data_IF_963219054162
#
_entry.id   IF_963219054162
#
_cell.length_a   1.000
_cell.length_b   1.000
_cell.length_c   1.000
_cell.angle_alpha   90.00
_cell.angle_beta   90.00
_cell.angle_gamma   90.00
#
_symmetry.space_group_name_H-M   'P 1'
#
loop_
_entity.id
_entity.type
_entity.pdbx_description
1 polymer ?
#
# COMPACT_ATOMS: atom_id res chain seq x y z
N UNK A 1 -39.27 -47.29 -30.53
CA UNK A 1 -39.68 -46.44 -29.23
C UNK A 1 -39.03 -45.26 -30.32
N UNK A 2 -39.64 -44.49 -30.39
CA UNK A 2 -38.75 -42.99 -30.97
C UNK A 2 -39.29 -42.11 -30.11
N UNK A 3 -38.56 -41.11 -29.52
CA UNK A 3 -39.00 -40.10 -29.05
C UNK A 3 -39.83 -38.58 -29.80
N UNK A 4 -40.70 -38.26 -29.56
CA UNK A 4 -41.47 -37.12 -29.88
C UNK A 4 -40.85 -35.69 -29.91
N UNK A 5 -40.41 -34.81 -30.75
CA UNK A 5 -39.71 -33.77 -30.57
C UNK A 5 -41.42 -32.40 -30.62
N UNK A 6 -40.47 -31.84 -29.42
CA UNK A 6 -41.53 -30.64 -29.28
C UNK A 6 -41.07 -29.25 -30.39
N UNK A 7 -41.85 -28.53 -30.51
CA UNK A 7 -41.54 -27.37 -31.54
C UNK A 7 -41.05 -26.22 -31.17
N UNK A 8 -40.08 -25.82 -31.50
CA UNK A 8 -39.44 -24.04 -30.97
C UNK A 8 -40.23 -22.97 -31.26
N UNK A 9 -40.43 -21.87 -30.22
CA UNK A 9 -41.05 -21.20 -30.32
C UNK A 9 -40.19 -19.79 -31.19
N UNK A 10 -40.78 -19.66 -32.73
CA UNK A 10 -40.48 -18.52 -33.50
C UNK A 10 -40.31 -17.18 -32.83
N UNK A 11 -39.14 -16.47 -32.76
CA UNK A 11 -38.81 -15.13 -32.25
C UNK A 11 -38.85 -15.06 -33.42
N UNK A 12 -40.31 -13.52 -33.87
CA UNK A 12 -40.61 -12.71 -34.79
C UNK A 12 -39.85 -11.12 -33.65
N UNK A 13 -39.34 -10.54 -34.82
CA UNK A 13 -38.89 -9.15 -34.33
C UNK A 13 -39.60 -7.92 -34.20
N UNK A 14 -40.08 -7.89 -33.15
CA UNK A 14 -41.20 -6.67 -32.86
C UNK A 14 -39.77 -5.35 -32.65
N UNK A 15 -39.13 -4.80 -33.20
CA UNK A 15 -38.86 -3.56 -33.32
C UNK A 15 -40.09 -2.64 -33.64
N UNK A 16 -40.50 -2.64 -33.04
CA UNK A 16 -41.59 -1.08 -33.75
C UNK A 16 -41.26 0.01 -33.31
N UNK A 17 -39.82 0.72 -34.48
CA UNK A 17 -39.51 1.75 -34.34
C UNK A 17 -41.38 2.83 -34.43
N UNK A 18 -41.12 3.64 -33.19
CA UNK A 18 -41.44 4.35 -32.88
C UNK A 18 -40.79 5.65 -31.87
N UNK A 19 -39.77 5.82 -33.09
CA UNK A 19 -38.89 6.67 -32.74
C UNK A 19 -40.17 8.01 -32.08
N UNK A 20 -40.08 8.06 -30.74
CA UNK A 20 -40.92 9.61 -30.14
C UNK A 20 -39.80 10.41 -30.10
N UNK A 21 -40.08 11.57 -31.21
CA UNK A 21 -39.32 13.05 -31.44
C UNK A 21 -38.93 13.15 -29.81
N UNK A 22 -37.67 13.59 -29.58
CA UNK A 22 -37.23 14.21 -28.38
C UNK A 22 -38.05 15.55 -28.15
N UNK A 23 -39.08 15.44 -26.91
CA UNK A 23 -39.89 16.31 -26.24
C UNK A 23 -39.15 17.56 -26.30
N UNK A 24 -38.29 18.67 -27.23
CA UNK A 24 -37.97 19.85 -27.10
C UNK A 24 -38.20 20.77 -25.53
N UNK A 25 -38.72 20.23 -24.42
CA UNK A 25 -39.00 20.71 -23.23
C UNK A 25 -37.99 21.75 -23.13
N UNK A 26 -38.77 23.46 -22.77
CA UNK A 26 -38.32 24.32 -22.31
C UNK A 26 -37.05 24.16 -21.03
N UNK A 27 -37.23 23.02 -20.39
CA UNK A 27 -36.82 23.01 -18.87
C UNK A 27 -34.99 22.72 -19.50
N UNK A 28 -34.61 22.25 -20.98
CA UNK A 28 -33.30 21.81 -21.21
C UNK A 28 -32.42 23.36 -21.59
N UNK A 29 -33.32 24.64 -22.34
CA UNK A 29 -33.10 25.46 -22.70
C UNK A 29 -32.67 26.29 -21.91
N UNK A 30 -33.32 26.52 -19.68
CA UNK A 30 -32.65 27.09 -19.46
C UNK A 30 -31.24 26.29 -18.48
N UNK A 31 -31.18 25.17 -18.42
CA UNK A 31 -30.19 24.42 -18.36
C UNK A 31 -29.35 24.47 -19.06
N UNK A 32 -29.20 24.58 -19.97
CA UNK A 32 -28.21 24.92 -21.41
C UNK A 32 -27.64 26.06 -21.22
N UNK A 33 -28.04 27.32 -21.01
CA UNK A 33 -28.18 28.69 -20.66
C UNK A 33 -27.10 29.14 -19.61
N UNK A 34 -27.07 28.35 -18.33
CA UNK A 34 -26.91 28.16 -16.98
C UNK A 34 -25.36 27.65 -17.52
N UNK A 35 -25.55 26.80 -17.98
CA UNK A 35 -24.32 25.54 -18.38
C UNK A 35 -23.34 26.17 -19.46
N UNK A 36 -23.90 26.98 -19.81
CA UNK A 36 -23.21 28.12 -21.23
C UNK A 36 -22.18 29.05 -19.99
N UNK A 37 -23.18 29.69 -19.39
CA UNK A 37 -22.46 30.86 -18.52
C UNK A 37 -21.53 30.28 -18.25
N UNK A 38 -21.56 28.97 -17.04
CA UNK A 38 -20.78 28.35 -16.33
C UNK A 38 -19.68 28.11 -16.87
N UNK A 39 -19.51 27.47 -17.93
CA UNK A 39 -18.65 27.15 -18.86
C UNK A 39 -17.58 28.47 -19.87
N UNK A 40 -18.23 29.76 -19.78
CA UNK A 40 -18.24 30.68 -19.96
C UNK A 40 -17.31 31.00 -18.86
N UNK A 41 -17.48 31.16 -17.69
CA UNK A 41 -16.36 31.59 -16.92
C UNK A 41 -15.41 30.53 -16.53
N UNK A 42 -14.89 29.85 -17.79
CA UNK A 42 -13.93 28.57 -17.67
C UNK A 42 -13.22 29.12 -19.07
N UNK A 43 -13.87 29.77 -19.97
CA UNK A 43 -12.80 29.69 -21.00
C UNK A 43 -11.32 31.28 -20.80
N UNK A 44 -11.47 32.17 -20.01
CA UNK A 44 -10.97 33.11 -19.51
C UNK A 44 -9.26 32.97 -18.64
N UNK A 45 -9.08 31.82 -18.23
CA UNK A 45 -8.11 31.63 -17.23
C UNK A 45 -7.22 30.91 -17.69
N UNK A 46 -6.84 30.09 -19.24
CA UNK A 46 -5.40 30.03 -20.17
C UNK A 46 -4.90 29.02 -19.40
N UNK A 47 -5.44 28.05 -18.99
CA UNK A 47 -4.88 26.74 -18.70
C UNK A 47 -5.47 25.41 -18.90
N UNK A 48 -5.16 24.00 -18.93
CA UNK A 48 -5.73 23.00 -19.45
C UNK A 48 -7.09 22.57 -18.87
N UNK A 49 -7.92 22.67 -20.19
CA UNK A 49 -9.62 23.21 -19.13
C UNK A 49 -10.33 21.85 -19.41
N UNK A 50 -9.59 20.84 -19.72
CA UNK A 50 -10.02 19.49 -20.24
C UNK A 50 -10.41 18.44 -18.98
N UNK A 51 -10.50 18.55 -17.83
CA UNK A 51 -11.01 17.99 -16.76
C UNK A 51 -12.33 19.12 -16.56
N UNK A 52 -12.06 19.90 -16.51
CA UNK A 52 -13.21 20.27 -16.17
C UNK A 52 -14.77 21.05 -17.22
N UNK A 53 -13.93 21.09 -18.79
CA UNK A 53 -15.24 20.66 -19.43
C UNK A 53 -15.61 19.18 -19.67
N UNK A 54 -14.86 18.13 -19.45
CA UNK A 54 -15.15 17.10 -18.61
C UNK A 54 -16.18 16.69 -17.82
N UNK A 55 -15.99 17.35 -16.58
CA UNK A 55 -17.04 16.86 -15.19
C UNK A 55 -18.35 17.95 -15.75
N UNK A 56 -18.22 19.32 -16.59
CA UNK A 56 -19.64 20.26 -17.20
C UNK A 56 -20.17 18.79 -17.90
N UNK A 57 -19.66 18.14 -18.77
CA UNK A 57 -20.22 17.61 -19.66
C UNK A 57 -21.10 16.73 -19.37
N UNK A 58 -20.32 15.48 -18.38
CA UNK A 58 -20.99 14.66 -17.60
C UNK A 58 -22.22 14.67 -16.68
N UNK A 59 -22.27 16.35 -16.37
CA UNK A 59 -23.69 16.64 -15.54
C UNK A 59 -24.75 17.22 -16.43
N UNK A 60 -24.22 17.40 -17.76
CA UNK A 60 -25.14 17.60 -19.12
C UNK A 60 -25.65 16.54 -19.78
N UNK A 61 -25.01 15.28 -19.79
CA UNK A 61 -25.10 13.97 -20.45
C UNK A 61 -25.91 13.48 -18.98
N UNK A 62 -26.06 13.74 -17.86
CA UNK A 62 -26.62 13.19 -16.73
C UNK A 62 -28.17 13.89 -16.71
N UNK A 63 -28.48 15.19 -16.34
CA UNK A 63 -29.52 15.72 -17.10
C UNK A 63 -29.99 15.68 -17.96
N UNK A 64 -29.65 15.18 -19.16
CA UNK A 64 -30.34 14.84 -20.75
C UNK A 64 -30.43 13.11 -20.83
N UNK A 65 -30.58 12.62 -19.57
CA UNK A 65 -30.70 11.27 -19.30
C UNK A 65 -32.06 11.27 -18.82
N UNK A 66 -31.78 12.02 -17.60
CA UNK A 66 -32.84 12.29 -16.73
C UNK A 66 -34.35 12.81 -17.33
N UNK A 67 -34.14 13.57 -18.40
CA UNK A 67 -35.11 14.33 -18.90
C UNK A 67 -35.57 13.33 -20.35
N UNK A 68 -34.91 12.83 -20.53
CA UNK A 68 -35.11 11.80 -21.95
C UNK A 68 -36.09 10.55 -21.77
N UNK A 69 -36.24 10.77 -20.33
CA UNK A 69 -36.82 8.84 -19.57
C UNK A 69 -35.35 7.85 -19.63
N UNK A 70 -34.26 7.94 -20.06
CA UNK A 70 -33.30 7.40 -20.25
C UNK A 70 -32.98 6.64 -18.47
N UNK A 71 -32.80 7.62 -17.21
CA UNK A 71 -32.87 6.55 -16.40
C UNK A 71 -33.89 4.82 -15.87
N UNK A 72 -32.61 4.53 -15.90
CA UNK A 72 -33.47 3.20 -15.74
C UNK A 72 -32.99 2.35 -14.21
N UNK A 73 -33.60 1.99 -13.40
CA UNK A 73 -33.80 1.45 -12.44
C UNK A 73 -32.93 0.17 -12.28
N UNK A 74 -31.61 0.29 -12.03
CA UNK A 74 -30.63 -1.06 -12.16
C UNK A 74 -31.20 -2.11 -11.06
N UNK A 75 -32.33 -1.94 -10.32
CA UNK A 75 -33.02 -3.35 -9.61
C UNK A 75 -34.29 -4.10 -10.12
N UNK A 76 -35.10 -3.10 -10.49
CA UNK A 76 -36.04 -3.70 -11.15
C UNK A 76 -36.26 -3.37 -13.07
N UNK A 77 -35.45 -2.77 -13.64
CA UNK A 77 -34.90 -2.35 -14.85
C UNK A 77 -35.85 -2.14 -15.61
N UNK A 78 -36.90 -1.26 -14.99
CA UNK A 78 -37.78 -0.02 -15.15
C UNK A 78 -37.32 1.10 -14.96
N UNK A 79 -37.85 2.10 -16.31
CA UNK A 79 -38.02 3.37 -16.25
C UNK A 79 -38.03 4.42 -14.93
N UNK A 80 -37.41 5.38 -14.61
CA UNK A 80 -37.34 6.24 -13.56
C UNK A 80 -38.35 7.15 -13.87
N UNK A 81 -39.67 7.77 -13.58
CA UNK A 81 -40.16 8.84 -13.95
C UNK A 81 -39.95 9.98 -12.95
N UNK A 82 -40.34 11.27 -13.50
CA UNK A 82 -39.83 12.27 -12.53
C UNK A 82 -40.73 11.97 -11.27
N UNK A 83 -41.70 11.56 -11.75
CA UNK A 83 -42.67 11.44 -10.08
C UNK A 83 -42.53 10.40 -8.82
N UNK A 84 -41.40 9.47 -9.25
CA UNK A 84 -41.10 8.18 -8.63
C UNK A 84 -40.42 8.79 -7.65
N UNK A 85 -40.63 8.04 -6.21
CA UNK A 85 -39.48 8.56 -5.08
C UNK A 85 -38.40 7.68 -5.35
N UNK A 86 -37.09 8.18 -5.45
CA UNK A 86 -35.99 7.86 -5.45
C UNK A 86 -34.77 7.68 -4.18
N UNK A 87 -33.81 6.98 -4.12
CA UNK A 87 -32.72 7.10 -3.93
C UNK A 87 -31.17 7.17 -5.07
N UNK A 88 -30.82 8.18 -4.46
CA UNK A 88 -29.07 8.72 -5.25
C UNK A 88 -28.35 8.60 -4.47
N UNK A 89 -27.05 7.15 -4.81
CA UNK A 89 -25.72 7.09 -4.49
C UNK A 89 -25.00 7.90 -4.35
N UNK A 90 -25.34 8.92 -3.16
CA UNK A 90 -24.40 10.57 -2.90
C UNK A 90 -23.05 10.16 -3.00
N UNK A 91 -22.61 8.97 -2.00
CA UNK A 91 -20.95 8.60 -1.44
C UNK A 91 -20.42 7.70 -3.07
N UNK A 92 -20.38 7.44 -4.09
CA UNK A 92 -20.64 6.62 -5.19
C UNK A 92 -20.20 7.21 -6.39
N UNK A 93 -21.15 6.24 -6.64
CA UNK A 93 -21.77 6.41 -8.71
C UNK A 93 -22.70 7.50 -8.80
N UNK A 94 -23.37 8.15 -8.15
CA UNK A 94 -24.59 8.80 -8.18
C UNK A 94 -25.36 8.15 -9.25
N UNK A 95 -25.73 7.11 -9.51
CA UNK A 95 -26.99 6.56 -10.04
C UNK A 95 -27.88 6.54 -9.33
N UNK A 96 -29.62 6.84 -9.79
CA UNK A 96 -30.54 6.50 -9.66
C UNK A 96 -31.30 5.46 -9.21
N UNK A 97 -32.42 4.99 -8.20
CA UNK A 97 -32.96 4.09 -8.25
C UNK A 97 -34.48 4.04 -7.05
N UNK A 98 -35.10 3.38 -8.09
CA UNK A 98 -36.56 3.59 -6.89
C UNK A 98 -35.89 3.35 -5.02
N UNK A 99 -36.86 4.25 -4.76
CA UNK A 99 -36.55 4.26 -3.34
C UNK A 99 -36.70 3.14 -2.80
N UNK A 100 -38.41 2.23 -3.23
CA UNK A 100 -38.37 0.52 -2.39
C UNK A 100 -37.59 -0.07 -3.27
N UNK A 101 -37.24 -0.05 -4.40
CA UNK A 101 -36.05 -1.08 -4.86
C UNK A 101 -34.61 -1.15 -4.04
N UNK A 102 -34.25 0.09 -3.55
CA UNK A 102 -33.02 -0.10 -2.96
C UNK A 102 -33.61 -0.25 -1.84
N UNK A 103 -34.46 -0.16 -0.96
CA UNK A 103 -35.31 -0.97 0.70
C UNK A 103 -35.31 -2.07 0.20
N UNK A 104 -35.53 -2.51 -0.77
CA UNK A 104 -35.42 -3.78 -0.70
C UNK A 104 -33.81 -5.15 -0.92
N UNK A 105 -33.05 -4.43 -1.44
CA UNK A 105 -32.05 -4.54 -1.87
C UNK A 105 -31.12 -4.61 -0.65
N UNK A 106 -31.00 -3.12 0.23
CA UNK A 106 -30.48 -3.11 1.58
C UNK A 106 -31.07 -4.03 2.81
N UNK A 107 -32.32 -4.38 2.22
CA UNK A 107 -32.91 -5.59 3.46
C UNK A 107 -32.09 -6.64 3.13
N UNK A 108 -32.06 -7.44 1.77
CA UNK A 108 -31.61 -8.13 1.66
C UNK A 108 -29.88 -8.41 1.85
N UNK A 109 -29.45 -7.38 1.10
CA UNK A 109 -28.00 -7.25 1.61
C UNK A 109 -27.40 -7.66 3.08
N UNK A 110 -27.86 -6.93 4.01
CA UNK A 110 -27.81 -6.87 5.74
C UNK A 110 -28.15 -8.42 5.92
N UNK A 111 -29.26 -8.74 5.62
CA UNK A 111 -29.77 -10.30 5.45
C UNK A 111 -28.47 -11.47 5.43
N UNK A 112 -28.19 -11.12 4.08
CA UNK A 112 -27.16 -12.08 3.21
C UNK A 112 -25.58 -11.80 4.00
N UNK A 113 -25.13 -10.97 4.65
CA UNK A 113 -24.40 -10.75 5.43
C UNK A 113 -24.21 -10.98 6.90
N UNK A 114 -25.62 -10.66 7.43
CA UNK A 114 -26.08 -11.33 8.90
C UNK A 114 -25.41 -13.02 9.06
N UNK A 115 -26.54 -13.98 7.63
CA UNK A 115 -26.06 -15.29 7.50
C UNK A 115 -24.57 -15.35 7.49
N UNK A 116 -23.81 -14.81 6.67
CA UNK A 116 -22.60 -14.84 6.45
C UNK A 116 -21.28 -14.76 7.56
N UNK A 117 -21.71 -13.88 8.57
CA UNK A 117 -21.48 -13.62 10.00
C UNK A 117 -21.62 -15.24 10.82
N UNK A 118 -22.27 -15.94 10.91
CA UNK A 118 -22.81 -17.06 11.39
C UNK A 118 -22.11 -18.37 11.23
N UNK A 119 -21.68 -18.25 9.45
CA UNK A 119 -20.98 -19.62 9.31
C UNK A 119 -19.12 -19.01 9.87
N UNK A 120 -18.90 -18.32 9.95
CA UNK A 120 -17.49 -17.90 10.41
C UNK A 120 -17.68 -17.93 11.72
N UNK A 121 -18.48 -17.90 12.68
CA UNK A 121 -17.90 -17.53 13.77
C UNK A 121 -18.93 -18.63 14.49
N UNK A 122 -18.57 -19.79 15.40
CA UNK A 122 -19.67 -20.53 16.43
C UNK A 122 -20.40 -19.61 17.53
N UNK A 123 -21.73 -19.65 16.87
CA UNK A 123 -22.82 -18.93 18.02
C UNK A 123 -22.18 -19.32 19.73
N UNK A 124 -21.96 -20.60 20.01
CA UNK A 124 -21.94 -20.67 21.30
C UNK A 124 -20.31 -20.55 21.59
N UNK A 125 -19.24 -19.66 20.95
CA UNK A 125 -18.07 -19.56 21.31
C UNK A 125 -17.71 -18.06 21.53
N UNK A 126 -18.12 -17.21 20.63
CA UNK A 126 -18.06 -15.95 20.60
C UNK A 126 -19.32 -15.02 20.35
N UNK A 127 -20.39 -15.16 21.16
CA UNK A 127 -21.47 -14.57 20.90
C UNK A 127 -21.04 -13.15 21.41
N UNK A 128 -20.56 -12.20 21.44
CA UNK A 128 -20.25 -10.90 21.54
C UNK A 128 -19.66 -10.49 20.47
N UNK A 129 -18.71 -11.15 20.19
CA UNK A 129 -18.40 -11.13 18.18
C UNK A 129 -19.25 -11.02 17.34
N UNK A 130 -20.63 -11.82 17.52
CA UNK A 130 -21.14 -12.15 16.73
C UNK A 130 -22.34 -11.35 16.04
N UNK A 131 -23.11 -10.51 17.65
CA UNK A 131 -23.83 -9.12 17.57
C UNK A 131 -23.00 -8.25 17.11
N UNK A 132 -21.79 -8.04 17.25
CA UNK A 132 -21.18 -6.81 16.93
C UNK A 132 -20.83 -7.08 15.02
N UNK A 133 -20.57 -8.19 15.00
CA UNK A 133 -20.57 -8.83 13.25
C UNK A 133 -21.95 -8.52 12.56
N UNK A 134 -23.06 -8.33 13.53
CA UNK A 134 -24.62 -8.71 12.94
C UNK A 134 -24.99 -7.13 12.98
N UNK A 135 -24.50 -6.02 13.86
CA UNK A 135 -25.00 -4.76 14.23
C UNK A 135 -23.74 -4.46 12.70
N UNK A 136 -22.77 -4.48 12.58
CA UNK A 136 -21.89 -3.81 11.65
C UNK A 136 -22.03 -4.17 10.03
N UNK A 137 -23.20 -5.18 9.66
CA UNK A 137 -23.71 -5.73 8.58
C UNK A 137 -23.73 -4.33 7.24
N UNK A 138 -23.30 -3.45 6.85
CA UNK A 138 -23.13 -2.83 6.01
C UNK A 138 -23.80 -3.20 5.00
N UNK A 139 -24.67 -2.68 3.78
CA UNK A 139 -25.03 -2.72 2.56
C UNK A 139 -24.77 -1.57 1.67
N UNK A 140 -24.30 -1.69 0.26
CA UNK A 140 -23.26 -1.60 -0.76
C UNK A 140 -24.45 -1.06 -2.10
N UNK A 141 -23.99 -0.13 -2.56
CA UNK A 141 -24.91 0.53 -3.94
C UNK A 141 -25.06 -0.79 -5.20
N UNK A 142 -26.34 -1.39 -5.69
CA UNK A 142 -26.37 -2.02 -6.91
C UNK A 142 -24.94 -1.56 -7.39
N UNK A 143 -24.77 -0.54 -7.85
CA UNK A 143 -24.08 -0.79 -9.28
C UNK A 143 -22.36 -0.76 -8.47
N UNK A 144 -21.86 0.39 -8.05
CA UNK A 144 -21.02 0.41 -7.51
C UNK A 144 -19.97 -0.13 -6.39
N UNK A 145 -20.93 -0.79 -5.52
CA UNK A 145 -21.04 -1.66 -3.86
C UNK A 145 -20.13 -0.51 -3.28
N UNK A 146 -20.15 0.82 -3.48
CA UNK A 146 -19.42 1.57 -2.30
C UNK A 146 -21.04 1.66 -0.96
N UNK A 147 -20.25 1.25 -0.22
CA UNK A 147 -20.84 0.87 1.40
C UNK A 147 -21.74 2.35 1.77
N UNK A 148 -23.21 2.36 2.16
CA UNK A 148 -23.65 3.54 2.81
C UNK A 148 -23.08 4.17 3.87
N UNK A 149 -22.96 5.23 3.57
CA UNK A 149 -22.12 5.82 5.29
C UNK A 149 -23.43 5.60 6.48
N UNK A 150 -24.52 5.68 5.76
CA UNK A 150 -25.29 5.57 7.09
C UNK A 150 -25.93 3.88 7.11
N UNK A 151 -25.48 3.56 8.64
CA UNK A 151 -25.99 2.26 8.19
C UNK A 151 -27.41 1.79 8.51
N UNK A 152 -28.53 2.74 8.06
CA UNK A 152 -30.01 2.67 8.11
C UNK A 152 -30.02 2.14 6.71
N UNK A 153 -31.22 1.68 6.28
CA UNK A 153 -31.99 1.49 5.16
C UNK A 153 -32.58 2.71 4.89
N UNK A 154 -32.28 3.70 3.82
CA UNK A 154 -32.70 4.72 3.52
C UNK A 154 -34.42 5.13 3.33
N UNK A 155 -35.10 5.98 3.97
CA UNK A 155 -36.52 5.67 3.44
C UNK A 155 -36.87 7.25 3.24
N UNK A 156 -35.80 8.11 3.02
CA UNK A 156 -36.50 9.42 2.80
C UNK A 156 -35.60 9.46 1.20
N UNK A 157 -36.66 10.31 0.30
CA UNK A 157 -36.88 10.76 -1.36
C UNK A 157 -35.85 12.54 -0.95
N UNK A 158 -34.55 12.17 -1.27
CA UNK A 158 -34.31 14.15 -1.43
C UNK A 158 -33.83 14.29 -2.56
N UNK A 159 -33.86 15.49 -3.02
CA UNK A 159 -33.29 15.83 -4.16
C UNK A 159 -31.96 15.95 -4.64
N UNK A 160 -31.80 15.97 -6.41
CA UNK A 160 -29.83 15.96 -6.21
C UNK A 160 -28.96 16.65 -4.91
N UNK A 161 -29.34 17.70 -4.94
CA UNK A 161 -28.70 18.25 -4.00
C UNK A 161 -28.90 17.52 -2.31
N UNK A 162 -29.63 17.28 -2.06
CA UNK A 162 -29.80 16.51 -0.61
C UNK A 162 -30.39 17.57 0.30
N UNK A 163 -31.16 18.43 -0.29
CA UNK A 163 -31.84 20.21 0.44
C UNK A 163 -33.24 19.66 0.66
N UNK A 164 -33.75 19.21 -0.54
CA UNK A 164 -35.46 19.30 -0.38
C UNK A 164 -35.64 17.76 -0.08
N UNK A 165 -36.57 17.37 0.72
CA UNK A 165 -37.14 16.44 1.09
C UNK A 165 -38.23 16.09 -0.10
N UNK A 166 -38.65 15.23 -0.78
CA UNK A 166 -39.71 15.16 -1.49
C UNK A 166 -40.40 16.05 -2.38
N UNK A 167 -39.12 16.10 -3.23
CA UNK A 167 -38.94 17.58 -4.48
C UNK A 167 -40.61 17.31 -5.47
N UNK A 168 -41.18 18.51 -5.57
CA UNK A 168 -42.50 18.64 -6.58
C UNK A 168 -41.70 18.43 -8.09
N UNK A 169 -42.41 17.23 -8.27
CA UNK A 169 -42.29 17.18 -9.85
C UNK A 169 -42.48 18.69 -11.13
N UNK A 170 -41.67 19.32 -11.51
CA UNK A 170 -42.11 20.31 -12.29
C UNK A 170 -41.85 20.13 -13.63
N UNK A 171 -42.66 20.21 -14.49
CA UNK A 171 -42.01 19.67 -15.97
C UNK A 171 -40.97 20.50 -16.26
N UNK A 172 -40.72 21.70 -15.87
CA UNK A 172 -39.47 23.32 -16.60
C UNK A 172 -38.27 23.01 -15.93
N UNK A 173 -38.27 22.00 -14.64
CA UNK A 173 -37.59 21.59 -14.03
C UNK A 173 -36.98 19.87 -14.83
N UNK A 174 -35.04 19.53 -14.14
CA UNK A 174 -34.74 18.68 -14.53
C UNK A 174 -35.70 17.47 -13.15
N UNK A 175 -36.02 16.55 -13.38
CA UNK A 175 -36.60 15.40 -12.60
C UNK A 175 -35.69 14.99 -11.52
N UNK A 176 -36.47 15.16 -10.33
CA UNK A 176 -36.17 15.09 -9.03
C UNK A 176 -34.97 16.43 -8.49
N UNK A 177 -35.08 17.15 -9.21
CA UNK A 177 -34.85 18.34 -8.83
C UNK A 177 -35.16 19.60 -7.89
N UNK A 178 -34.50 20.05 -7.06
CA UNK A 178 -35.73 21.40 -6.43
C UNK A 178 -34.84 22.57 -7.47
N UNK A 179 -34.99 23.01 -8.38
CA UNK A 179 -34.92 23.74 -8.97
C UNK A 179 -33.91 24.99 -8.23
N UNK A 180 -33.69 25.15 -7.51
CA UNK A 180 -32.62 25.88 -6.53
C UNK A 180 -31.48 25.66 -6.97
N UNK A 181 -30.47 26.36 -6.87
CA UNK A 181 -28.62 25.88 -6.37
C UNK A 181 -28.33 25.41 -5.44
N UNK A 182 -27.77 24.38 -6.47
CA UNK A 182 -26.96 22.79 -5.69
C UNK A 182 -26.43 23.75 -4.73
N UNK A 183 -25.19 24.41 -4.36
CA UNK A 183 -24.91 24.73 -3.22
C UNK A 183 -23.97 23.98 -2.65
N UNK A 184 -23.48 22.57 -2.92
CA UNK A 184 -22.95 21.52 -2.57
C UNK A 184 -21.32 22.29 -2.55
N UNK A 185 -20.42 21.71 -1.56
CA UNK A 185 -18.71 21.90 -1.28
C UNK A 185 -18.47 21.38 -2.11
N UNK A 186 -17.66 22.40 -3.24
CA UNK A 186 -17.31 21.40 -4.40
C UNK A 186 -15.68 21.36 -3.65
N UNK A 187 -15.17 20.06 -4.34
CA UNK A 187 -13.94 19.42 -4.39
C UNK A 187 -12.64 20.63 -5.11
N UNK A 188 -11.68 20.90 -4.56
CA UNK A 188 -10.56 21.72 -5.15
C UNK A 188 -9.91 20.19 -5.09
N UNK A 189 -8.53 21.15 -5.60
CA UNK A 189 -7.35 19.74 -5.89
C UNK A 189 -6.92 18.53 -5.20
N UNK A 190 -6.90 17.72 -5.25
CA UNK A 190 -6.87 15.95 -4.95
C UNK A 190 -7.50 16.18 -4.07
N UNK A 191 -8.77 16.14 -3.74
CA UNK A 191 -10.53 15.73 -3.12
C UNK A 191 -10.54 16.86 -1.94
N UNK A 192 -10.21 17.63 -1.93
CA UNK A 192 -10.05 18.50 -0.51
C UNK A 192 -10.83 19.16 -0.53
N UNK A 193 -11.68 20.04 0.65
CA UNK A 193 -12.88 20.89 0.67
C UNK A 193 -12.17 21.81 0.39
N UNK A 194 -12.72 23.04 -0.74
CA UNK A 194 -11.71 24.02 -1.26
C UNK A 194 -12.73 25.11 -0.21
N UNK A 195 -13.30 25.20 0.37
CA UNK A 195 -14.88 25.99 0.99
C UNK A 195 -15.09 26.83 -0.17
N UNK A 196 -15.36 26.43 -1.51
CA UNK A 196 -16.56 27.30 -2.11
C UNK A 196 -17.40 26.13 -2.46
N UNK A 197 -18.38 26.80 -2.82
CA UNK A 197 -20.16 26.06 -3.26
C UNK A 197 -20.53 26.20 -4.73
N UNK A 198 -20.89 24.97 -5.05
CA UNK A 198 -21.61 24.67 -6.37
C UNK A 198 -22.68 25.75 -6.91
N UNK A 199 -22.30 26.69 -7.92
CA UNK A 199 -23.57 27.48 -8.54
C UNK A 199 -24.23 27.60 -9.60
N UNK A 200 -23.84 26.10 -9.84
CA UNK A 200 -25.05 25.58 -10.86
C UNK A 200 -26.18 25.15 -10.12
N UNK A 201 -27.41 25.10 -10.83
CA UNK A 201 -28.49 24.52 -10.72
C UNK A 201 -28.41 22.77 -10.06
N UNK A 202 -29.71 22.94 -9.25
CA UNK A 202 -29.63 21.44 -8.24
C UNK A 202 -29.29 20.37 -9.79
N UNK A 203 -28.62 19.38 -9.66
CA UNK A 203 -28.18 18.75 -10.84
C UNK A 203 -27.84 17.43 -10.85
N UNK A 204 -27.82 16.24 -10.92
CA UNK A 204 -27.39 15.19 -10.78
C UNK A 204 -25.50 14.87 -11.26
N UNK A 205 -25.29 13.79 -10.18
CA UNK A 205 -23.88 13.57 -10.65
C UNK A 205 -23.06 14.65 -9.31
N UNK A 206 -21.62 14.62 -9.64
CA UNK A 206 -20.55 15.17 -8.57
C UNK A 206 -21.12 16.54 -9.26
N UNK A 207 -20.28 17.55 -8.65
CA UNK A 207 -20.00 18.95 -8.94
C UNK A 207 -18.95 18.78 -9.56
N UNK A 208 -19.16 19.72 -10.55
CA UNK A 208 -17.92 19.75 -11.74
C UNK A 208 -16.68 20.53 -11.13
N UNK A 209 -15.38 20.73 -11.07
CA UNK A 209 -14.23 21.39 -10.36
C UNK A 209 -14.64 22.88 -10.46
N UNK A 210 -13.68 23.13 -9.12
CA UNK A 210 -13.78 24.91 -8.60
C UNK A 210 -13.79 25.94 -10.25
N UNK A 211 -14.81 26.28 -10.44
CA UNK A 211 -14.29 27.55 -11.25
C UNK A 211 -13.77 28.70 -10.70
N UNK A 212 -13.80 28.92 -9.48
CA UNK A 212 -12.97 30.43 -8.95
C UNK A 212 -11.51 30.36 -9.40
N UNK A 213 -10.82 31.31 -9.46
CA UNK A 213 -9.93 31.74 -9.70
C UNK A 213 -9.05 32.85 -8.41
N UNK A 214 -8.15 31.80 -7.77
CA UNK A 214 -7.45 31.58 -6.69
C UNK A 214 -5.71 31.72 -7.07
N UNK A 215 -5.08 32.57 -6.25
CA UNK A 215 -3.70 33.11 -6.24
C UNK A 215 -2.70 31.89 -5.52
N UNK A 216 -2.06 31.16 -6.60
CA UNK A 216 -1.66 29.84 -5.73
C UNK A 216 0.04 30.07 -6.49
N UNK A 217 0.51 29.53 -5.51
CA UNK A 217 2.39 29.74 -5.38
C UNK A 217 2.80 28.59 -6.65
N UNK A 218 3.54 28.67 -7.48
CA UNK A 218 4.17 26.87 -8.23
C UNK A 218 5.05 26.54 -6.91
N UNK A 219 5.23 25.36 -7.32
CA UNK A 219 6.54 24.83 -6.36
C UNK A 219 7.91 24.85 -5.75
N UNK A 220 7.75 25.61 -6.72
CA UNK A 220 9.27 26.43 -6.07
C UNK A 220 9.20 27.42 -5.85
N UNK A 221 7.77 28.25 -4.74
CA UNK A 221 7.88 29.15 -4.43
C UNK A 221 7.93 30.83 -4.91
N UNK A 222 8.42 31.08 -6.16
CA UNK A 222 9.08 32.34 -6.87
C UNK A 222 7.93 32.94 -7.50
N UNK A 223 7.14 31.89 -8.40
CA UNK A 223 6.20 32.21 -8.92
C UNK A 223 5.13 32.00 -8.67
N UNK A 224 3.83 33.41 -8.46
CA UNK A 224 2.71 32.93 -8.48
C UNK A 224 1.94 33.14 -9.72
N UNK A 225 0.95 32.63 -10.05
CA UNK A 225 -0.07 32.81 -10.87
C UNK A 225 -1.56 32.64 -10.47
N UNK A 226 -2.28 33.87 -11.46
CA UNK A 226 -3.78 33.41 -10.84
C UNK A 226 -4.26 32.22 -11.63
N UNK A 227 -4.39 31.20 -10.93
CA UNK A 227 -5.44 29.98 -11.97
C UNK A 227 -6.60 29.83 -11.31
N UNK A 228 -7.14 28.44 -11.64
CA UNK A 228 -8.88 27.87 -11.17
C UNK A 228 -8.03 27.13 -9.44
N UNK A 229 -9.19 26.86 -8.87
CA UNK A 229 -9.08 26.17 -7.47
C UNK A 229 -9.11 24.71 -7.36
N UNK A 230 -9.68 24.47 -8.72
CA UNK A 230 -9.56 22.72 -9.06
C UNK A 230 -8.52 22.47 -10.07
N UNK A 231 -7.71 23.47 -10.94
CA UNK A 231 -6.75 23.00 -11.08
C UNK A 231 -5.59 22.51 -10.40
N UNK A 232 -4.75 21.38 -10.77
CA UNK A 232 -3.10 20.72 -10.57
C UNK A 232 -2.43 21.56 -10.25
N UNK A 233 -1.40 21.97 -9.36
CA UNK A 233 -0.40 22.63 -9.02
C UNK A 233 0.24 22.65 -10.67
N UNK A 234 1.09 23.89 -10.59
CA UNK A 234 1.54 24.63 -11.83
C UNK A 234 2.82 24.43 -11.24
N UNK A 235 3.58 24.06 -12.11
CA UNK A 235 5.35 24.18 -12.27
C UNK A 235 5.67 25.42 -13.22
N UNK A 236 6.45 26.42 -13.39
CA UNK A 236 6.61 27.46 -13.94
C UNK A 236 7.50 27.22 -14.99
N UNK A 237 8.29 25.64 -15.41
CA UNK A 237 8.87 25.46 -16.23
C UNK A 237 10.21 25.38 -15.83
N UNK A 238 10.67 27.11 -15.11
CA UNK A 238 12.41 27.40 -15.19
C UNK A 238 12.61 26.11 -14.19
N UNK A 239 14.06 25.88 -14.24
CA UNK A 239 15.23 25.53 -13.34
C UNK A 239 14.75 25.55 -12.06
N UNK A 240 14.70 24.29 -11.14
CA UNK A 240 13.90 24.16 -9.97
C UNK A 240 15.29 25.30 -9.24
N UNK A 241 16.77 24.69 -8.99
CA UNK A 241 17.35 25.60 -8.67
C UNK A 241 17.85 25.39 -6.98
N UNK A 242 17.10 24.17 -6.06
CA UNK A 242 17.15 24.26 -5.00
C UNK A 242 18.32 23.79 -4.68
N UNK A 243 18.96 24.07 -3.64
CA UNK A 243 20.36 23.14 -2.93
C UNK A 243 20.10 21.87 -2.93
N UNK A 244 20.60 20.73 -3.16
CA UNK A 244 21.07 19.07 -3.02
C UNK A 244 21.71 18.73 -2.11
N UNK A 245 21.61 17.67 -1.15
CA UNK A 245 22.53 17.51 -0.09
C UNK A 245 24.04 17.50 -0.47
N UNK A 246 24.18 17.56 -2.32
CA UNK A 246 26.14 17.68 -2.21
C UNK A 246 26.13 18.77 -2.60
N UNK A 247 25.81 19.70 -2.15
CA UNK A 247 25.86 21.41 -2.29
C UNK A 247 25.76 21.93 -3.73
N UNK A 248 25.34 21.06 -4.61
CA UNK A 248 24.81 21.28 -6.11
C UNK A 248 23.52 21.86 -6.37
N UNK A 249 23.27 22.37 -7.12
CA UNK A 249 22.15 23.40 -7.54
C UNK A 249 21.07 21.66 -8.54
N UNK A 250 19.56 21.91 -8.12
CA UNK A 250 18.88 21.26 -9.10
C UNK A 250 18.73 21.38 -10.44
N UNK A 251 19.28 20.59 -11.48
CA UNK A 251 19.14 21.44 -12.80
C UNK A 251 17.40 21.07 -13.63
N UNK A 252 17.18 20.32 -12.80
CA UNK A 252 15.69 19.79 -13.62
C UNK A 252 14.52 21.00 -13.65
N UNK A 253 13.62 21.34 -14.23
CA UNK A 253 12.84 21.72 -14.44
C UNK A 253 11.76 21.74 -12.90
N UNK A 254 11.32 22.77 -12.54
CA UNK A 254 10.49 23.06 -12.00
C UNK A 254 9.17 21.88 -11.37
N UNK A 255 9.83 20.97 -10.27
CA UNK A 255 8.76 19.34 -9.78
C UNK A 255 7.93 19.96 -8.90
N UNK A 256 6.98 18.53 -8.28
CA UNK A 256 6.22 18.61 -7.18
C UNK A 256 6.90 17.94 -6.21
N UNK A 257 7.86 17.41 -6.63
CA UNK A 257 8.28 15.98 -5.52
C UNK A 257 9.85 17.20 -4.62
N UNK A 258 10.30 15.74 -3.87
CA UNK A 258 11.60 15.94 -3.62
C UNK A 258 12.58 15.80 -5.00
N UNK A 259 13.63 17.36 -4.91
CA UNK A 259 14.94 17.37 -6.01
C UNK A 259 14.96 15.66 -6.24
N UNK A 260 15.50 15.51 -7.23
CA UNK A 260 16.17 14.45 -7.72
C UNK A 260 17.08 14.07 -7.64
N UNK A 261 17.86 12.77 -7.41
CA UNK A 261 19.51 13.03 -7.06
C UNK A 261 20.33 13.52 -8.08
N UNK A 262 21.25 14.24 -7.37
CA UNK A 262 22.26 14.72 -8.57
C UNK A 262 23.14 14.17 -9.50
N UNK A 263 22.36 14.45 -10.94
CA UNK A 263 23.08 13.65 -12.28
C UNK A 263 24.25 13.93 -12.66
N UNK A 264 25.05 15.06 -11.74
CA UNK A 264 26.29 15.08 -12.32
C UNK A 264 27.18 14.14 -11.83
N UNK A 265 28.44 13.99 -12.37
CA UNK A 265 29.39 12.80 -12.23
C UNK A 265 30.82 13.06 -12.01
N UNK A 266 31.50 13.17 -11.05
CA UNK A 266 32.50 13.21 -10.58
C UNK A 266 33.96 12.12 -10.69
N UNK A 267 34.60 12.25 -10.55
CA UNK A 267 35.78 11.75 -9.72
C UNK A 267 36.15 11.88 -8.53
N UNK A 268 35.65 10.48 -7.77
CA UNK A 268 35.83 10.57 -6.44
C UNK A 268 36.53 9.21 -6.14
N UNK A 269 37.12 9.03 -5.01
CA UNK A 269 37.97 8.41 -4.18
C UNK A 269 36.99 6.91 -3.71
N UNK A 270 37.36 5.96 -3.33
CA UNK A 270 36.59 4.66 -2.43
C UNK A 270 36.90 5.17 -0.52
N UNK A 271 35.91 4.70 -0.39
CA UNK A 271 36.29 4.75 1.28
C UNK A 271 37.70 4.49 1.57
N UNK A 272 38.49 3.61 1.02
CA UNK A 272 39.70 3.44 1.29
C UNK A 272 40.71 4.39 0.88
N UNK A 273 40.22 5.46 -0.20
CA UNK A 273 41.31 5.78 -0.92
C UNK A 273 42.39 5.02 -1.78
N UNK A 274 42.02 3.76 -2.57
CA UNK A 274 43.14 3.26 -3.04
C UNK A 274 42.81 3.37 -4.54
N UNK A 275 41.06 3.20 -5.04
CA UNK A 275 40.88 3.72 -6.20
C UNK A 275 39.91 4.90 -6.57
N UNK A 276 40.22 5.58 -7.71
CA UNK A 276 39.17 6.75 -8.09
C UNK A 276 38.40 6.36 -9.37
N UNK A 277 37.28 6.47 -9.45
CA UNK A 277 36.02 6.46 -10.61
C UNK A 277 35.30 7.35 -10.54
N UNK A 278 34.54 7.84 -11.25
CA UNK A 278 33.61 8.63 -11.97
C UNK A 278 32.43 8.24 -11.77
N UNK A 279 31.53 8.37 -10.53
CA UNK A 279 30.40 8.70 -10.37
C UNK A 279 29.55 9.27 -9.92
N UNK A 280 28.50 9.19 -10.16
CA UNK A 280 28.01 10.23 -10.00
C UNK A 280 27.56 10.90 -8.34
N UNK A 281 27.42 12.35 -8.06
CA UNK A 281 27.85 13.01 -7.62
C UNK A 281 26.48 12.76 -6.09
N UNK A 282 25.67 11.85 -6.11
CA UNK A 282 24.48 10.92 -5.39
C UNK A 282 25.46 9.91 -4.58
N UNK A 283 26.63 8.79 -5.28
CA UNK A 283 27.32 8.39 -5.15
C UNK A 283 28.95 8.33 -5.05
N UNK A 284 29.08 9.90 -3.94
CA UNK A 284 30.42 10.09 -3.85
C UNK A 284 31.21 9.05 -2.98
N UNK A 285 30.33 7.95 -2.14
CA UNK A 285 31.14 7.06 -1.56
C UNK A 285 30.61 5.83 -1.63
N UNK A 286 31.30 5.43 -2.38
CA UNK A 286 31.73 3.79 -3.09
C UNK A 286 32.71 2.99 -2.69
N UNK A 287 32.72 1.46 -2.54
CA UNK A 287 33.57 0.48 -1.99
C UNK A 287 34.20 -0.42 -3.45
N UNK A 288 35.55 -0.05 -3.56
CA UNK A 288 36.17 -0.60 -4.36
C UNK A 288 36.20 -2.14 -4.44
N UNK A 289 35.52 -2.84 -3.57
CA UNK A 289 36.10 -4.41 -2.80
C UNK A 289 37.19 -5.02 -3.17
N UNK A 290 38.18 -3.89 -2.70
CA UNK A 290 39.58 -4.11 -2.91
C UNK A 290 39.88 -4.46 -1.53
N UNK A 291 40.59 -5.23 -0.72
CA UNK A 291 41.18 -5.52 0.73
C UNK A 291 41.88 -4.24 0.88
N UNK A 292 41.22 -3.68 2.31
CA UNK A 292 41.57 -2.22 2.88
C UNK A 292 43.23 -2.38 2.99
N UNK A 293 43.79 -3.90 3.42
CA UNK A 293 45.43 -3.79 3.16
C UNK A 293 46.10 -2.36 4.30
N UNK A 294 45.31 -1.91 4.93
CA UNK A 294 45.71 -0.68 5.79
C UNK A 294 46.31 -1.14 7.41
N UNK A 295 47.87 -1.02 7.67
CA UNK A 295 48.29 -1.82 9.12
C UNK A 295 47.19 -1.19 10.34
N UNK A 296 46.97 -2.38 10.72
CA UNK A 296 46.40 -2.67 12.09
C UNK A 296 47.06 -1.79 13.42
N UNK A 297 46.12 -1.50 14.65
CA UNK A 297 47.11 -0.90 15.61
C UNK A 297 48.36 -1.41 15.82
N UNK A 298 48.05 -2.58 16.00
CA UNK A 298 49.49 -3.53 16.03
C UNK A 298 50.82 -2.92 15.28
N UNK A 299 50.61 -2.70 14.26
CA UNK A 299 51.65 -1.98 13.30
C UNK A 299 52.43 -3.18 12.57
N UNK A 300 51.75 -4.66 12.25
CA UNK A 300 52.72 -5.76 11.74
C UNK A 300 51.16 -6.57 11.13
N UNK A 301 49.98 -6.43 11.24
CA UNK A 301 48.97 -6.37 10.47
C UNK A 301 48.34 -5.66 9.63
N UNK A 302 47.95 -6.04 8.52
CA UNK A 302 47.14 -5.59 8.03
C UNK A 302 45.70 -5.61 7.56
N UNK A 303 44.58 -5.03 7.28
CA UNK A 303 43.19 -5.45 7.20
C UNK A 303 42.74 -6.02 6.28
N UNK A 304 42.29 -7.00 6.90
CA UNK A 304 41.96 -8.30 5.26
C UNK A 304 40.17 -8.13 5.51
N UNK A 305 39.25 -7.15 5.97
CA UNK A 305 38.53 -6.46 5.61
C UNK A 305 38.43 -6.05 3.97
N UNK A 306 37.24 -6.46 3.33
CA UNK A 306 37.07 -5.31 1.79
C UNK A 306 36.99 -3.89 2.34
N UNK A 307 37.21 -3.57 1.15
CA UNK A 307 36.53 -1.48 1.40
C UNK A 307 35.60 -1.32 2.36
N UNK A 308 36.01 -0.70 3.12
CA UNK A 308 34.91 -0.19 4.39
C UNK A 308 35.51 1.04 4.52
N UNK A 309 34.07 1.80 5.25
CA UNK A 309 34.07 3.23 5.91
C UNK A 309 34.63 2.82 7.59
N UNK A 310 35.07 3.98 8.11
CA UNK A 310 36.34 4.27 9.44
C UNK A 310 37.20 3.36 9.97
N UNK A 311 37.97 3.35 10.73
CA UNK A 311 38.84 2.32 11.24
C UNK A 311 38.58 1.05 11.33
N UNK A 312 39.92 0.51 10.90
CA UNK A 312 39.85 -0.72 10.73
C UNK A 312 39.96 -1.74 11.76
N UNK A 313 39.83 -1.11 12.62
CA UNK A 313 39.73 -1.67 14.57
C UNK A 313 40.99 -2.46 14.85
N UNK A 314 40.85 -3.46 15.78
CA UNK A 314 41.93 -3.56 16.23
C UNK A 314 42.58 -5.12 15.91
N UNK A 315 43.39 -5.67 16.29
CA UNK A 315 44.27 -6.89 15.26
C UNK A 315 43.18 -8.11 15.89
N UNK A 316 42.27 -9.17 15.08
CA UNK A 316 42.17 -10.10 15.35
C UNK A 316 42.45 -10.62 16.59
N UNK A 317 44.02 -10.50 16.39
CA UNK A 317 45.09 -11.31 17.23
C UNK A 317 45.51 -10.61 18.48
N UNK A 318 44.91 -9.29 18.37
CA UNK A 318 45.73 -8.27 19.81
C UNK A 318 44.18 -8.22 20.64
N UNK A 319 44.97 -8.41 21.87
CA UNK A 319 44.04 -8.78 23.53
C UNK A 319 44.54 -9.71 24.21
N UNK A 320 44.03 -9.93 25.37
CA UNK A 320 43.97 -10.72 26.49
C UNK A 320 44.40 -11.88 25.82
N UNK A 321 45.60 -12.85 25.86
CA UNK A 321 45.50 -14.24 25.22
C UNK A 321 45.27 -14.86 26.05
N UNK A 322 44.71 -15.84 26.17
CA UNK A 322 44.25 -17.28 27.27
C UNK A 322 45.51 -18.66 26.34
N UNK A 323 45.76 -19.55 27.74
CA UNK A 323 46.21 -20.75 27.45
C UNK A 323 45.17 -21.47 26.62
N UNK A 324 45.75 -22.43 25.76
CA UNK A 324 45.19 -23.48 24.79
C UNK A 324 44.07 -23.85 25.68
N UNK A 325 43.53 -23.83 26.90
CA UNK A 325 42.78 -23.87 28.00
C UNK A 325 41.61 -23.07 28.27
N UNK A 326 42.11 -22.20 27.88
CA UNK A 326 40.98 -20.75 28.29
C UNK A 326 41.50 -20.02 30.29
N UNK A 327 41.92 -21.23 30.69
CA UNK A 327 41.89 -20.87 32.18
C UNK A 327 42.90 -19.99 32.61
N UNK A 328 43.95 -19.57 31.85
CA UNK A 328 45.00 -19.02 32.28
C UNK A 328 45.17 -17.28 31.56
N UNK A 329 45.03 -16.26 31.85
CA UNK A 329 45.32 -15.00 30.90
C UNK A 329 46.71 -14.62 30.98
N UNK A 330 46.78 -14.18 29.44
CA UNK A 330 48.21 -13.29 29.36
C UNK A 330 48.06 -12.46 28.72
N UNK A 331 48.20 -10.99 29.53
CA UNK A 331 47.74 -9.84 29.35
C UNK A 331 48.39 -9.41 28.86
N UNK A 332 50.03 -9.63 29.01
CA UNK A 332 51.20 -8.98 28.02
C UNK A 332 51.60 -9.58 26.97
N UNK A 333 50.97 -10.34 26.65
CA UNK A 333 51.16 -11.12 25.06
C UNK A 333 50.84 -10.53 23.99
N UNK A 334 51.81 -10.07 22.64
CA UNK A 334 51.76 -9.42 21.97
C UNK A 334 51.27 -10.22 20.71
N UNK A 335 50.27 -9.56 19.82
CA UNK A 335 49.73 -9.94 19.06
C UNK A 335 50.64 -11.15 17.85
N UNK A 336 52.24 -11.30 17.93
CA UNK A 336 52.89 -12.42 17.74
C UNK A 336 53.20 -13.54 18.40
N UNK A 337 53.18 -13.50 19.77
CA UNK A 337 53.07 -14.11 20.61
C UNK A 337 52.49 -15.58 20.86
N UNK A 338 53.09 -16.21 20.17
CA UNK A 338 51.66 -18.45 20.78
C UNK A 338 51.71 -18.14 22.44
N UNK A 339 50.35 -18.21 22.55
CA UNK A 339 49.79 -18.45 23.94
C UNK A 339 50.31 -19.75 24.45
N UNK A 340 51.20 -19.93 25.66
CA UNK A 340 52.18 -21.16 26.08
C UNK A 340 50.49 -21.26 27.01
N UNK A 341 51.23 -22.64 27.30
CA UNK A 341 50.35 -24.14 27.92
C UNK A 341 50.27 -23.58 29.50
N UNK A 342 49.19 -23.41 30.26
CA UNK A 342 49.18 -23.11 31.44
C UNK A 342 49.67 -24.20 32.64
N UNK A 343 50.38 -25.29 32.18
CA UNK A 343 50.99 -26.37 32.81
C UNK A 343 49.59 -27.41 33.65
N UNK A 344 48.82 -26.93 33.88
CA UNK A 344 47.96 -27.34 34.54
C UNK A 344 47.16 -28.57 33.67
N UNK A 345 45.99 -29.19 34.59
CA UNK A 345 44.89 -30.35 33.40
C UNK A 345 44.18 -29.36 32.76
N UNK A 346 43.89 -29.88 31.49
CA UNK A 346 43.45 -28.97 30.39
C UNK A 346 41.98 -29.01 30.75
N UNK A 347 41.05 -29.87 31.14
CA UNK A 347 39.74 -29.90 32.01
C UNK A 347 38.66 -29.62 30.71
N UNK A 348 39.06 -29.43 29.80
CA UNK A 348 38.07 -28.87 28.21
C UNK A 348 37.89 -30.72 28.31
N UNK A 349 36.20 -30.13 27.61
CA UNK A 349 35.05 -31.48 27.36
C UNK A 349 35.77 -32.05 26.49
N UNK A 350 35.73 -33.55 26.64
CA UNK A 350 35.82 -34.33 25.33
C UNK A 350 35.21 -34.24 24.53
N UNK A 351 35.23 -34.85 23.54
CA UNK A 351 33.92 -34.71 22.12
C UNK A 351 32.60 -35.76 22.66
N UNK A 352 33.06 -36.44 23.74
CA UNK A 352 32.08 -37.70 24.36
C UNK A 352 31.14 -36.84 25.27
N UNK A 353 31.27 -35.32 25.68
CA UNK A 353 30.46 -34.78 26.19
C UNK A 353 30.07 -34.87 27.91
N UNK A 354 30.52 -36.20 27.89
CA UNK A 354 30.82 -36.70 29.29
C UNK A 354 31.74 -36.74 30.23
N UNK A 355 32.83 -36.34 29.89
CA UNK A 355 34.15 -36.84 30.39
C UNK A 355 35.42 -35.22 30.01
N UNK A 356 35.88 -35.01 30.79
CA UNK A 356 37.00 -33.77 31.06
C UNK A 356 38.36 -34.25 30.49
N UNK A 357 39.52 -33.44 30.18
CA UNK A 357 39.96 -33.77 29.23
C UNK A 357 41.46 -34.05 31.13
N UNK A 358 42.09 -34.75 30.95
CA UNK A 358 42.66 -35.27 32.41
C UNK A 358 44.42 -35.24 31.63
N UNK A 359 44.29 -34.61 30.55
CA UNK A 359 45.97 -34.45 29.64
C UNK A 359 46.67 -33.04 30.53
N UNK A 360 47.47 -32.49 30.64
CA UNK A 360 48.39 -31.36 30.98
C UNK A 360 47.56 -30.28 29.33
N UNK A 361 47.68 -29.40 29.98
CA UNK A 361 47.18 -28.22 28.73
C UNK A 361 48.08 -28.25 27.52
N UNK A 362 47.94 -28.78 26.03
CA UNK A 362 48.42 -28.77 25.13
C UNK A 362 47.72 -28.08 23.75
N UNK A 363 48.63 -28.03 22.77
CA UNK A 363 48.33 -26.83 21.82
C UNK A 363 47.13 -28.23 21.01
N UNK A 364 46.18 -27.88 20.37
CA UNK A 364 45.62 -28.72 19.41
C UNK A 364 44.32 -29.26 19.98
N UNK A 365 43.17 -29.95 19.84
CA UNK A 365 42.00 -30.74 19.89
C UNK A 365 42.48 -31.64 20.96
N UNK A 366 41.70 -32.00 22.03
CA UNK A 366 42.13 -33.01 23.22
C UNK A 366 41.80 -34.27 22.39
N UNK A 367 42.08 -35.23 23.31
CA UNK A 367 41.85 -36.54 22.93
C UNK A 367 40.82 -37.35 22.48
N UNK A 368 40.77 -37.62 21.68
CA UNK A 368 39.25 -38.09 21.05
C UNK A 368 38.45 -39.26 21.91
N UNK A 369 39.82 -40.00 22.61
CA UNK A 369 39.27 -41.32 23.18
C UNK A 369 39.19 -41.47 25.06
N UNK A 370 38.18 -41.57 25.44
CA UNK A 370 37.85 -41.59 27.21
C UNK A 370 38.45 -42.55 27.66
N UNK A 371 39.65 -42.25 28.68
CA UNK A 371 40.47 -43.62 29.12
C UNK A 371 39.77 -44.09 30.68
N UNK A 372 38.84 -44.35 30.70
CA UNK A 372 38.43 -44.49 32.19
C UNK A 372 38.31 -46.35 32.29
N UNK A 373 39.04 -46.86 32.98
CA UNK A 373 38.71 -48.26 34.05
C UNK A 373 37.39 -48.50 34.46
N UNK A 374 36.96 -49.66 33.79
CA UNK A 374 35.30 -50.01 34.43
C UNK A 374 35.58 -50.73 35.38
N UNK A 375 35.45 -51.53 36.62
CA UNK A 375 35.48 -52.28 37.52
C UNK A 375 34.23 -53.18 36.81
N UNK A 376 34.37 -54.53 36.36
CA UNK A 376 32.79 -55.26 36.01
C UNK A 376 33.40 -56.26 38.00
N UNK A 377 32.01 -55.88 38.14
CA UNK A 377 31.51 -56.44 39.16
C UNK A 377 30.57 -57.83 39.39
N UNK A 378 31.08 -58.84 39.30
CA UNK A 378 30.63 -60.50 39.28
C UNK A 378 29.56 -60.51 39.78
N UNK A 379 28.56 -60.98 39.16
CA UNK A 379 27.11 -61.46 39.28
C UNK A 379 27.30 -62.52 38.78
N UNK A 380 26.70 -63.65 40.43
CA UNK A 380 26.74 -65.18 40.27
C UNK A 380 25.81 -66.16 39.55
N UNK A 381 24.51 -65.34 39.59
CA UNK A 381 23.29 -65.85 39.30
C UNK A 381 23.27 -66.37 37.60
N UNK A 382 23.60 -67.01 37.12
CA UNK A 382 23.40 -67.76 35.61
C UNK A 382 24.59 -68.44 35.17
N UNK A 383 24.74 -69.38 35.00
CA UNK A 383 26.28 -70.16 34.55
C UNK A 383 26.01 -70.03 33.31
N UNK A 384 27.02 -69.54 32.25
CA UNK A 384 27.54 -70.42 31.26
C UNK A 384 28.48 -69.42 31.09
N UNK A 385 29.65 -70.19 30.32
CA UNK A 385 31.25 -69.52 30.11
C UNK A 385 31.69 -69.36 28.72
N UNK A 386 31.54 -68.53 28.15
CA UNK A 386 32.12 -68.36 26.78
C UNK A 386 33.54 -67.02 27.27
N UNK A 387 35.43 -67.12 26.56
CA UNK A 387 35.42 -66.66 26.89
C UNK A 387 35.78 -64.81 26.03
N UNK A 388 35.77 -63.98 26.24
CA UNK A 388 35.94 -62.50 25.35
C UNK A 388 37.20 -62.37 24.97
N UNK A 389 37.70 -62.49 23.81
CA UNK A 389 38.39 -61.69 23.02
C UNK A 389 38.42 -60.24 23.14
N UNK A 390 39.82 -59.74 23.75
CA UNK A 390 40.07 -58.36 23.18
C UNK A 390 39.74 -57.31 22.07
N UNK A 391 38.63 -57.34 22.54
CA UNK A 391 37.98 -56.73 21.05
C UNK A 391 38.06 -54.76 22.01
N UNK A 392 39.56 -54.25 21.02
CA UNK A 392 39.41 -52.94 20.34
C UNK A 392 38.65 -52.66 19.89
N UNK A 393 37.36 -52.01 20.70
CA UNK A 393 36.55 -51.25 19.12
C UNK A 393 36.72 -49.68 18.99
N UNK A 394 38.15 -49.74 18.18
CA UNK A 394 38.16 -48.83 17.19
C UNK A 394 36.46 -48.03 16.55
N UNK A 395 36.31 -47.00 16.71
CA UNK A 395 34.84 -46.51 15.88
C UNK A 395 35.87 -45.36 15.90
N UNK A 396 36.24 -45.32 14.57
CA UNK A 396 36.78 -43.92 13.96
C UNK A 396 35.30 -42.91 13.11
N UNK A 397 34.71 -42.33 13.31
CA UNK A 397 33.87 -41.26 12.84
C UNK A 397 34.79 -40.32 12.12
N UNK A 398 34.45 -40.30 10.36
CA UNK A 398 35.02 -39.60 9.75
C UNK A 398 33.58 -38.54 9.78
N UNK A 399 33.94 -37.13 10.08
CA UNK A 399 33.43 -36.11 9.56
C UNK A 399 32.69 -35.53 8.05
N UNK A 400 31.34 -35.09 7.91
CA UNK A 400 31.10 -34.92 6.67
C UNK A 400 31.76 -33.92 5.76
#
# INVERSE_FOLDING_TARGET
MSAEAWPEPSVKSALGDTAHAPHEGPSGELTATVLAEYAAQVATAGADGSDFSQGLGRVEERLQNCDSNACVCLVCLEVIHGEDPVWICREGCHDLFHLHCIQGWARQQKQVAAESATRHLNPERFPDALSTRKESAEWGCPKCRTPDSSTHIPTSYYCFCGKTLDPTFDPWLPAHSCGEKCGRELLGRGGHACGHSCMLLCHPGPCPPCPRLVEESCHCGKVTRRQRCGQKSFSCGTVCGKGLSCGHNCPAACHPDSCPPCELTGEFSCKCGKERRTVSCSEQVFECGEVCGKPLACGRHKCSKICHYGDCGGCPMSGIRHCHCGKVEFPELTCMDAAPSCGDTCGRWLPCGRHRCTDRCHPGDCAQACRQRVTKVWEESKGSYMPRDIHLLTQVHEPP
#
